data_IF_202453005032
#
_entry.id   IF_202453005032
#
_cell.length_a   1.000
_cell.length_b   1.000
_cell.length_c   1.000
_cell.angle_alpha   90.00
_cell.angle_beta   90.00
_cell.angle_gamma   90.00
#
_symmetry.space_group_name_H-M   'P 1'
#
loop_
_entity.id
_entity.type
_entity.pdbx_description
1 polymer ?
#
# COMPACT_ATOMS: atom_id res chain seq x y z
N UNK A 1 0.84 13.07 0.36
CA UNK A 1 2.35 13.09 -1.01
C UNK A 1 2.82 11.17 -0.48
N UNK A 2 2.22 10.89 0.53
CA UNK A 2 2.91 9.54 1.00
C UNK A 2 1.98 8.39 0.09
N UNK A 3 1.04 8.40 0.13
CA UNK A 3 -0.36 8.16 -0.59
C UNK A 3 0.10 7.89 -1.88
N UNK A 4 0.49 8.64 -2.74
CA UNK A 4 0.79 9.14 -4.22
C UNK A 4 2.37 7.91 -4.25
N UNK A 5 3.06 8.02 -3.28
CA UNK A 5 4.27 7.23 -3.92
C UNK A 5 3.73 5.55 -3.36
N UNK A 6 3.15 5.01 -2.36
CA UNK A 6 2.36 4.31 -1.92
C UNK A 6 1.56 3.06 -3.54
N UNK A 7 0.82 4.37 -4.01
CA UNK A 7 -0.01 3.80 -4.95
C UNK A 7 0.49 3.59 -6.37
N UNK A 8 2.10 4.46 -6.63
CA UNK A 8 2.85 4.29 -7.39
C UNK A 8 4.22 3.19 -7.43
N UNK A 9 4.37 2.77 -6.04
CA UNK A 9 5.27 1.55 -5.67
C UNK A 9 3.97 0.32 -6.05
N UNK A 10 3.34 0.32 -5.62
CA UNK A 10 2.33 -0.86 -5.69
C UNK A 10 1.88 -1.24 -7.11
N UNK A 11 1.84 -0.09 -7.71
CA UNK A 11 1.50 -0.12 -9.11
C UNK A 11 2.44 -1.01 -9.48
N UNK A 12 3.50 -0.12 -9.63
CA UNK A 12 5.57 -0.95 -10.52
C UNK A 12 5.90 -2.44 -9.86
N UNK A 13 5.08 -2.35 -8.38
CA UNK A 13 5.39 -4.15 -8.25
C UNK A 13 4.77 -5.19 -9.08
N UNK A 14 3.66 -4.80 -9.49
CA UNK A 14 2.91 -5.91 -10.49
C UNK A 14 3.74 -6.07 -11.52
N UNK A 15 4.50 -5.50 -12.01
CA UNK A 15 5.24 -5.77 -13.56
C UNK A 15 6.70 -6.19 -13.03
N UNK A 16 6.69 -6.26 -11.87
CA UNK A 16 8.39 -7.16 -11.43
C UNK A 16 8.83 -8.10 -12.27
N UNK A 17 7.93 -8.89 -12.62
CA UNK A 17 8.09 -10.71 -13.65
C UNK A 17 8.60 -10.17 -14.77
N UNK A 18 8.20 -8.92 -15.46
CA UNK A 18 8.19 -8.44 -17.16
C UNK A 18 8.24 -7.05 -16.77
N UNK A 19 9.36 -6.39 -16.46
CA UNK A 19 9.48 -4.94 -16.37
C UNK A 19 9.37 -4.66 -17.74
N UNK A 20 8.60 -3.42 -18.28
CA UNK A 20 8.83 -2.65 -19.29
C UNK A 20 9.91 -1.20 -19.02
N UNK A 21 10.78 -0.49 -20.39
CA UNK A 21 11.15 0.78 -20.20
C UNK A 21 9.90 1.79 -19.17
N UNK A 22 9.05 1.74 -18.89
CA UNK A 22 7.97 2.66 -18.97
C UNK A 22 8.02 2.63 -17.10
N UNK A 23 7.90 0.90 -16.62
CA UNK A 23 7.67 0.66 -14.97
C UNK A 23 9.41 1.26 -14.95
N UNK A 24 10.32 0.85 -15.67
CA UNK A 24 11.99 1.39 -15.02
C UNK A 24 11.69 2.87 -14.97
N UNK A 25 11.31 3.72 -15.77
CA UNK A 25 11.60 5.06 -15.70
C UNK A 25 10.83 5.78 -14.16
N UNK A 26 9.40 4.93 -13.93
CA UNK A 26 8.67 5.26 -12.66
C UNK A 26 9.26 4.82 -11.35
N UNK A 27 9.93 3.49 -11.28
CA UNK A 27 10.78 3.26 -10.16
C UNK A 27 11.95 4.16 -10.10
N UNK A 28 12.73 4.75 -11.65
CA UNK A 28 13.84 5.22 -10.71
C UNK A 28 13.09 6.64 -9.94
N UNK A 29 12.21 7.26 -10.64
CA UNK A 29 11.54 8.42 -9.86
C UNK A 29 11.15 8.46 -8.37
N UNK A 30 10.73 7.58 -8.34
CA UNK A 30 10.35 6.94 -6.91
C UNK A 30 11.61 6.46 -6.42
N UNK A 31 12.66 6.15 -6.73
CA UNK A 31 13.88 6.38 -5.78
C UNK A 31 14.71 7.43 -5.80
N UNK A 32 14.60 8.37 -7.02
CA UNK A 32 14.81 9.77 -6.81
C UNK A 32 14.12 10.47 -5.80
N UNK A 33 13.09 10.36 -5.97
CA UNK A 33 12.15 11.33 -4.62
C UNK A 33 12.44 10.70 -3.55
N UNK A 34 12.72 9.07 -3.28
CA UNK A 34 13.37 8.59 -1.41
C UNK A 34 14.22 9.77 -1.65
N UNK A 35 15.37 9.42 -2.41
CA UNK A 35 16.99 10.38 -2.16
C UNK A 35 16.75 11.12 -1.94
N UNK A 36 15.55 12.14 -2.31
CA UNK A 36 15.81 13.89 -2.45
C UNK A 36 15.02 13.89 -0.78
N UNK A 37 14.19 13.25 -0.31
CA UNK A 37 13.49 13.24 0.73
C UNK A 37 13.76 12.67 1.88
N UNK A 38 14.90 12.80 2.19
CA UNK A 38 15.94 11.59 3.09
C UNK A 38 15.94 12.60 4.43
N UNK A 39 15.90 13.76 4.32
CA UNK A 39 15.51 15.00 5.39
C UNK A 39 14.34 14.64 6.08
N UNK A 40 13.38 13.92 5.47
CA UNK A 40 11.87 14.57 5.84
C UNK A 40 11.51 13.41 6.81
N UNK A 41 11.08 13.10 8.48
CA UNK A 41 11.00 12.40 8.79
C UNK A 41 10.02 12.34 9.63
N UNK A 42 8.92 11.83 10.40
CA UNK A 42 7.97 11.52 11.09
C UNK A 42 8.34 12.11 12.96
N UNK A 43 8.23 13.04 13.25
CA UNK A 43 8.28 13.41 14.40
C UNK A 43 6.91 12.92 15.56
N UNK A 44 6.96 12.36 16.54
CA UNK A 44 6.08 12.22 17.53
C UNK A 44 6.06 12.50 18.93
N UNK A 45 5.31 13.70 19.21
CA UNK A 45 5.22 14.15 20.18
C UNK A 45 5.14 12.91 21.68
N UNK A 46 5.93 13.55 22.89
CA UNK A 46 5.54 12.52 23.77
C UNK A 46 4.83 12.57 24.51
N UNK A 47 3.62 13.68 24.40
CA UNK A 47 2.22 13.43 25.17
C UNK A 47 1.30 13.36 24.40
N UNK A 48 1.61 13.07 22.90
CA UNK A 48 0.56 12.98 21.87
C UNK A 48 0.06 11.22 22.28
N UNK A 49 -1.52 11.16 22.64
CA UNK A 49 -1.83 9.45 22.74
C UNK A 49 -1.48 8.72 21.90
N UNK A 50 -0.78 8.12 21.86
CA UNK A 50 -0.60 6.35 20.92
C UNK A 50 -1.61 5.51 20.22
N UNK A 51 -2.69 6.23 19.57
CA UNK A 51 -3.63 5.69 19.18
C UNK A 51 -3.44 4.98 17.82
N UNK A 52 -3.63 3.97 17.39
CA UNK A 52 -3.32 3.28 16.02
C UNK A 52 -4.44 3.25 15.23
N UNK A 53 -4.61 3.87 14.23
CA UNK A 53 -5.93 3.79 13.23
C UNK A 53 -5.41 3.12 12.18
N UNK A 54 -5.79 2.23 11.71
CA UNK A 54 -5.85 1.48 10.77
C UNK A 54 -6.90 0.97 9.62
N UNK A 55 -6.90 1.71 8.12
CA UNK A 55 -7.75 1.54 7.39
C UNK A 55 -7.50 -0.15 6.64
N UNK A 56 -8.29 -1.09 6.11
CA UNK A 56 -8.21 -1.97 4.93
C UNK A 56 -9.02 -1.93 3.98
N UNK A 57 -8.84 -1.70 3.05
CA UNK A 57 -9.54 -1.96 1.16
C UNK A 57 -9.15 -3.02 0.80
N UNK A 58 -10.25 -3.69 -0.10
CA UNK A 58 -9.54 -4.63 -0.94
C UNK A 58 -10.28 -4.05 -2.40
N UNK A 59 -9.48 -3.94 -3.82
CA UNK A 59 -10.65 -4.47 -5.11
C UNK A 59 -11.19 -5.85 -5.32
N UNK A 60 -12.03 -5.54 -6.23
CA UNK A 60 -12.86 -7.06 -6.26
C UNK A 60 -12.16 -7.13 -7.64
N UNK A 61 -11.98 -8.12 -7.74
CA UNK A 61 -11.18 -8.50 -9.43
C UNK A 61 -10.80 -7.55 -10.13
N UNK A 62 -9.69 -6.75 -9.59
CA UNK A 62 -8.68 -5.66 -9.63
C UNK A 62 -7.58 -6.16 -11.35
N UNK A 63 -7.26 -7.51 -10.60
CA UNK A 63 -6.26 -7.51 -11.74
C UNK A 63 -7.17 -8.48 -12.55
N UNK A 64 -7.03 -7.85 -13.77
CA UNK A 64 -7.98 -8.00 -15.31
C UNK A 64 -7.11 -9.08 -15.74
N UNK A 65 -5.78 -9.74 -15.20
CA UNK A 65 -4.75 -10.62 -15.96
C UNK A 65 -5.35 -11.91 -15.22
N UNK A 66 -5.86 -12.09 -14.05
CA UNK A 66 -6.21 -13.09 -13.33
C UNK A 66 -7.51 -13.37 -12.15
N UNK A 67 -8.16 -11.91 -12.11
CA UNK A 67 -9.65 -11.29 -11.44
C UNK A 67 -8.87 -11.98 -9.80
N UNK A 68 -8.28 -11.71 -9.52
CA UNK A 68 -7.59 -12.16 -7.96
C UNK A 68 -7.36 -10.66 -7.38
N UNK A 69 -8.28 -10.02 -6.29
CA UNK A 69 -7.75 -9.18 -5.19
C UNK A 69 -7.04 -8.75 -4.79
N UNK A 70 -6.73 -7.25 -4.96
CA UNK A 70 -5.52 -6.77 -4.04
C UNK A 70 -6.14 -6.11 -2.29
N UNK A 71 -5.60 -6.83 -1.68
CA UNK A 71 -5.62 -6.34 -0.31
C UNK A 71 -4.67 -4.89 -0.11
N UNK A 72 -5.28 -3.91 0.48
CA UNK A 72 -4.77 -2.71 0.81
C UNK A 72 -4.94 -2.27 1.85
N UNK A 73 -3.69 -1.71 2.80
CA UNK A 73 -4.23 -1.31 3.77
C UNK A 73 -3.10 -0.10 4.62
N UNK A 74 -3.99 0.67 5.30
CA UNK A 74 -2.98 2.09 5.41
C UNK A 74 -2.94 2.41 7.33
N UNK A 75 -2.15 2.17 8.06
CA UNK A 75 -1.46 2.56 9.63
C UNK A 75 -1.13 4.04 9.72
N UNK A 76 -2.40 4.62 10.42
CA UNK A 76 -1.76 5.61 11.21
C UNK A 76 -1.63 5.81 12.27
N UNK A 77 -0.65 6.44 12.96
CA UNK A 77 -0.14 6.74 14.47
C UNK A 77 -1.12 7.95 14.85
N UNK A 78 -1.09 8.16 15.92
CA UNK A 78 -1.87 9.55 16.13
C UNK A 78 -2.46 10.27 15.82
N UNK A 79 -3.54 9.48 15.01
CA UNK A 79 -4.30 10.44 14.01
C UNK A 79 -3.96 10.42 12.98
N UNK A 80 -3.07 11.15 12.35
CA UNK A 80 -2.77 11.91 11.39
C UNK A 80 -1.45 11.05 10.44
N UNK A 81 -0.33 10.91 11.19
CA UNK A 81 0.91 10.07 10.90
C UNK A 81 0.58 9.03 10.39
N UNK A 82 0.62 8.54 9.01
CA UNK A 82 0.98 7.38 8.43
C UNK A 82 2.58 6.63 8.68
N UNK A 83 2.64 5.43 9.58
CA UNK A 83 3.62 4.79 10.13
C UNK A 83 3.92 3.97 8.85
N UNK A 84 2.58 3.26 8.43
CA UNK A 84 3.29 2.15 7.86
C UNK A 84 1.53 1.90 7.24
N UNK A 85 2.27 1.15 5.39
CA UNK A 85 0.94 0.52 4.39
C UNK A 85 1.63 -0.79 4.12
N UNK A 86 0.46 -1.29 3.41
CA UNK A 86 0.42 -2.75 2.90
C UNK A 86 -0.36 -2.40 1.82
N UNK A 87 0.53 -3.28 0.04
CA UNK A 87 -0.32 -3.77 -0.58
C UNK A 87 0.17 -5.31 -0.83
N UNK A 88 -0.79 -6.23 -0.86
CA UNK A 88 -0.88 -7.59 -1.55
C UNK A 88 -1.36 -7.98 -2.27
N UNK A 89 -1.39 -8.54 -3.46
CA UNK A 89 -2.28 -9.31 -4.15
C UNK A 89 -2.86 -10.62 -3.11
N UNK A 90 -3.86 -11.05 -3.11
CA UNK A 90 -4.40 -12.18 -2.51
C UNK A 90 -4.10 -13.53 -3.53
N UNK A 91 -3.89 -14.38 -2.64
CA UNK A 91 -3.40 -15.73 -3.11
C UNK A 91 -4.27 -16.54 -3.59
N UNK A 92 -5.78 -16.56 -3.29
CA UNK A 92 -6.91 -16.72 -3.88
C UNK A 92 -8.07 -15.57 -4.45
N UNK A 93 -8.39 -16.23 -5.46
CA UNK A 93 -9.55 -15.76 -6.21
C UNK A 93 -10.82 -15.12 -4.99
N UNK A 94 -11.19 -13.88 -4.94
CA UNK A 94 -12.25 -13.95 -4.01
C UNK A 94 -13.87 -14.01 -4.83
N UNK A 95 -14.19 -14.76 -4.29
CA UNK A 95 -15.93 -14.73 -5.04
C UNK A 95 -16.72 -13.99 -5.12
N UNK A 96 -16.65 -13.11 -4.05
CA UNK A 96 -17.55 -11.86 -4.07
C UNK A 96 -16.38 -10.27 -3.15
N UNK A 97 -17.16 -9.37 -2.94
CA UNK A 97 -16.49 -7.96 -2.71
C UNK A 97 -16.01 -8.39 -1.24
N UNK A 98 -17.37 -8.92 -0.77
CA UNK A 98 -17.26 -8.79 1.12
C UNK A 98 -16.11 -10.07 1.41
N UNK A 99 -15.87 -11.19 1.06
CA UNK A 99 -14.83 -12.13 0.95
C UNK A 99 -13.49 -11.43 0.80
N UNK A 100 -13.57 -10.64 -0.43
CA UNK A 100 -12.04 -9.86 -0.53
C UNK A 100 -11.63 -9.24 0.69
N UNK A 101 -12.91 -8.22 0.87
CA UNK A 101 -13.02 -7.24 2.78
C UNK A 101 -12.06 -7.77 3.54
N UNK A 102 -13.19 -9.13 4.10
CA UNK A 102 -12.66 -9.74 5.04
C UNK A 102 -11.36 -10.53 5.03
N UNK A 103 -10.51 -10.65 3.67
CA UNK A 103 -9.40 -11.66 4.16
C UNK A 103 -8.14 -9.80 3.80
N UNK A 104 -9.06 -8.27 3.34
CA UNK A 104 -7.87 -7.79 3.70
C UNK A 104 -7.89 -7.16 4.98
N UNK A 105 -9.05 -7.06 5.63
CA UNK A 105 -8.93 -6.81 7.39
C UNK A 105 -8.03 -7.68 8.43
N UNK A 106 -8.25 -9.35 7.62
CA UNK A 106 -7.59 -10.14 8.31
C UNK A 106 -5.93 -9.78 8.56
N UNK A 107 -5.92 -9.19 6.57
CA UNK A 107 -4.03 -8.93 6.72
C UNK A 107 -3.52 -7.67 7.36
N UNK A 108 -4.31 -6.55 7.75
CA UNK A 108 -4.81 -5.69 8.58
C UNK A 108 -4.29 -5.71 9.98
N UNK A 109 -4.66 -6.82 10.20
CA UNK A 109 -4.56 -7.14 12.01
C UNK A 109 -3.48 -7.89 12.34
N UNK A 110 -3.18 -8.69 11.31
CA UNK A 110 -1.89 -8.97 11.25
C UNK A 110 -0.28 -8.89 11.34
#
# INVERSE_FOLDING_TARGET
QVDQILYATCYCARYQAKPTEKHLTAVKRIFRYLKDTIHMGLWYPKDTGFELTAFSDSDHAGCLDLRKSTSGGIRFLGGDKLVSWLSKKQDCTSMSSAKAEFVSLSACYA
#
